data_IF_967258714120
#
_entry.id   IF_967258714120
#
_cell.length_a   1.000
_cell.length_b   1.000
_cell.length_c   1.000
_cell.angle_alpha   90.00
_cell.angle_beta   90.00
_cell.angle_gamma   90.00
#
_symmetry.space_group_name_H-M   'P 1'
#
loop_
_entity.id
_entity.type
_entity.pdbx_description
1 polymer ?
#
# COMPACT_ATOMS: atom_id res chain seq x y z
N UNK A 1 -4.74 0.71 -13.03
CA UNK A 1 -3.40 0.24 -13.17
C UNK A 1 -3.26 -0.55 -14.13
N UNK A 2 -1.97 -0.35 -14.13
CA UNK A 2 -1.28 -0.90 -15.37
C UNK A 2 -0.91 -2.80 -15.27
N UNK A 3 -1.74 -3.53 -16.25
CA UNK A 3 -0.92 -4.67 -15.77
C UNK A 3 0.35 -5.68 -15.53
N UNK A 4 1.42 -4.26 -16.06
CA UNK A 4 2.36 -5.53 -15.73
C UNK A 4 2.65 -4.89 -14.40
N UNK A 5 2.58 -3.84 -13.87
CA UNK A 5 2.77 -3.40 -12.89
C UNK A 5 1.90 -4.07 -11.51
N UNK A 6 0.69 -4.85 -11.95
CA UNK A 6 0.02 -5.87 -10.78
C UNK A 6 0.42 -7.04 -11.18
N UNK A 7 1.25 -7.58 -12.20
CA UNK A 7 1.82 -8.65 -11.90
C UNK A 7 3.24 -8.71 -11.32
N UNK A 8 3.64 -7.69 -11.53
CA UNK A 8 5.44 -7.69 -10.61
C UNK A 8 4.76 -7.48 -9.02
N UNK A 9 3.60 -7.08 -8.86
CA UNK A 9 3.22 -6.95 -7.61
C UNK A 9 2.70 -8.50 -6.60
N UNK A 10 2.04 -9.28 -7.70
CA UNK A 10 1.94 -10.54 -7.70
C UNK A 10 2.84 -11.52 -7.56
N UNK A 11 4.14 -10.96 -8.36
CA UNK A 11 5.19 -12.05 -8.01
C UNK A 11 6.26 -11.85 -6.99
N UNK A 12 5.76 -10.64 -5.82
CA UNK A 12 6.98 -10.28 -5.23
C UNK A 12 6.08 -10.93 -3.75
N UNK A 13 6.99 -11.39 -3.02
CA UNK A 13 6.82 -12.14 -1.95
C UNK A 13 6.01 -11.20 -0.49
N UNK A 14 7.03 -10.02 -0.56
CA UNK A 14 6.58 -9.23 0.15
C UNK A 14 5.37 -8.07 -0.20
N UNK A 15 4.79 -8.31 -1.45
CA UNK A 15 4.02 -7.63 -1.55
C UNK A 15 2.47 -8.22 -2.29
N UNK A 16 2.45 -9.46 -2.33
CA UNK A 16 1.49 -10.37 -2.20
C UNK A 16 0.17 -10.50 -1.46
N UNK A 17 0.68 -9.63 -0.42
CA UNK A 17 -0.83 -9.75 0.59
C UNK A 17 -1.46 -8.54 0.40
N UNK A 18 -0.89 -7.76 -0.27
CA UNK A 18 -2.18 -7.10 -0.33
C UNK A 18 -2.69 -6.60 -1.56
N UNK A 19 -3.07 -8.32 -2.40
CA UNK A 19 -3.97 -8.61 -3.24
C UNK A 19 -4.78 -9.23 -2.73
N UNK A 20 -4.72 -10.00 -1.90
CA UNK A 20 -5.96 -10.62 -0.84
C UNK A 20 -6.98 -10.37 -0.97
N UNK A 21 -7.58 -8.88 -0.89
CA UNK A 21 -8.95 -8.49 -1.10
C UNK A 21 -8.87 -7.46 -1.96
N UNK A 22 -10.32 -6.77 -1.67
CA UNK A 22 -10.86 -6.19 -2.70
C UNK A 22 -9.93 -4.76 -2.34
N UNK A 23 -9.90 -4.18 -1.33
CA UNK A 23 -9.11 -2.93 -0.80
C UNK A 23 -8.11 -2.93 -0.59
N UNK A 24 -7.06 -4.01 -0.43
CA UNK A 24 -5.80 -4.33 -0.05
C UNK A 24 -4.89 -3.29 -1.12
N UNK A 25 -4.71 -3.34 -2.70
CA UNK A 25 -4.12 -2.88 -3.25
C UNK A 25 -4.29 -0.79 -3.06
N UNK A 26 -5.23 -0.61 -3.17
CA UNK A 26 -5.84 0.84 -2.52
C UNK A 26 -5.06 1.28 -0.87
N UNK A 27 -5.25 0.12 -0.02
CA UNK A 27 -4.18 0.29 1.25
C UNK A 27 -2.94 0.41 0.81
N UNK A 28 -2.20 -0.22 0.19
CA UNK A 28 -1.25 -0.62 -0.06
C UNK A 28 -0.76 1.17 -0.28
N UNK A 29 -1.47 1.44 -1.36
CA UNK A 29 -1.56 2.86 -2.43
C UNK A 29 -1.32 4.18 -0.96
N UNK A 30 -2.40 3.98 -0.28
CA UNK A 30 -2.84 4.73 0.96
C UNK A 30 -1.19 4.78 1.64
N UNK A 31 -0.79 4.02 2.25
CA UNK A 31 0.42 3.70 2.84
C UNK A 31 1.61 4.48 2.07
N UNK A 32 1.74 4.08 0.96
CA UNK A 32 3.07 4.41 0.18
C UNK A 32 3.03 6.28 0.19
N UNK A 33 1.78 6.60 -0.10
CA UNK A 33 1.84 7.96 -0.34
C UNK A 33 1.79 8.93 0.82
N UNK A 34 1.23 8.34 1.98
CA UNK A 34 1.44 9.16 3.36
C UNK A 34 2.53 8.62 4.14
N UNK A 35 3.26 7.57 3.69
CA UNK A 35 4.33 7.26 4.47
C UNK A 35 3.64 6.65 5.88
N UNK A 36 3.03 7.54 6.49
CA UNK A 36 2.69 7.30 8.00
C UNK A 36 0.71 7.31 8.03
N UNK A 37 0.29 6.60 8.58
CA UNK A 37 -0.95 7.19 8.76
C UNK A 37 -1.65 6.96 10.08
N UNK A 38 -2.53 7.80 10.85
CA UNK A 38 -2.99 7.31 11.78
C UNK A 38 -4.43 7.04 12.43
N UNK A 39 -4.58 6.22 12.58
CA UNK A 39 -5.85 5.67 13.04
C UNK A 39 -6.05 4.25 12.13
N UNK A 40 -6.52 3.60 12.85
CA UNK A 40 -7.03 2.96 11.99
C UNK A 40 -8.64 2.86 11.83
N UNK A 41 -8.93 3.41 12.19
CA UNK A 41 -10.76 3.96 11.41
C UNK A 41 -10.41 5.27 10.52
N UNK A 42 -9.47 6.06 10.60
CA UNK A 42 -9.27 6.83 9.52
C UNK A 42 -8.85 6.26 8.32
N UNK A 43 -8.54 5.22 8.49
CA UNK A 43 -7.83 4.48 7.40
C UNK A 43 -8.98 4.05 6.74
N UNK A 44 -9.68 3.32 7.33
CA UNK A 44 -11.48 2.51 7.24
C UNK A 44 -12.23 3.22 6.40
N UNK A 45 -12.17 4.71 6.99
CA UNK A 45 -13.11 5.47 6.44
C UNK A 45 -12.82 6.23 4.90
N UNK A 46 -11.01 6.24 4.88
CA UNK A 46 -10.68 6.87 3.64
C UNK A 46 -10.86 6.07 2.19
N UNK A 47 -10.63 4.85 2.63
CA UNK A 47 -10.76 3.68 1.64
C UNK A 47 -12.34 3.76 0.42
N UNK A 48 -11.99 3.88 -0.54
CA UNK A 48 -13.15 4.06 -1.39
C UNK A 48 -13.86 2.53 -1.82
N UNK A 49 -13.03 1.63 -1.89
CA UNK A 49 -13.08 -0.18 -2.62
C UNK A 49 -14.19 -0.23 -1.86
N UNK A 50 -14.68 -1.67 -2.38
CA UNK A 50 -15.66 -2.06 -1.24
C UNK A 50 -14.83 -2.75 -0.02
N UNK A 51 -14.83 -2.54 0.97
CA UNK A 51 -14.55 -2.98 2.02
C UNK A 51 -15.56 -3.77 3.29
N UNK A 52 -14.87 -4.69 4.18
CA UNK A 52 -15.91 -5.64 5.22
C UNK A 52 -16.39 -4.73 6.12
N UNK A 53 -16.92 -5.17 7.17
CA UNK A 53 -17.31 -4.14 8.26
C UNK A 53 -16.04 -3.61 9.39
N UNK A 54 -15.71 -3.34 10.23
CA UNK A 54 -14.71 -2.71 10.56
C UNK A 54 -13.79 -3.81 11.28
N UNK A 55 -14.22 -4.58 11.88
CA UNK A 55 -13.68 -5.60 13.04
C UNK A 55 -12.81 -6.69 12.10
N UNK A 56 -14.06 -6.93 10.80
CA UNK A 56 -12.69 -7.57 10.19
C UNK A 56 -11.58 -6.88 9.31
N UNK A 57 -11.75 -5.55 9.43
CA UNK A 57 -10.88 -4.93 8.10
C UNK A 57 -9.90 -4.72 9.52
N UNK A 58 -9.80 -4.88 11.11
CA UNK A 58 -9.17 -4.51 11.73
C UNK A 58 -7.97 -5.68 12.36
N UNK A 59 -8.75 -7.00 11.60
CA UNK A 59 -8.13 -8.30 11.94
C UNK A 59 -7.37 -8.81 10.02
N UNK A 60 -7.55 -8.05 9.39
CA UNK A 60 -6.72 -7.52 8.44
C UNK A 60 -5.74 -7.13 8.29
N UNK A 61 -5.41 -5.96 9.34
CA UNK A 61 -4.64 -5.10 9.67
C UNK A 61 -3.51 -5.85 10.33
N UNK A 62 -4.03 -6.29 11.17
CA UNK A 62 -3.32 -7.48 12.10
C UNK A 62 -2.61 -8.26 11.67
N UNK A 63 -3.27 -9.15 10.66
CA UNK A 63 -2.73 -9.91 9.81
C UNK A 63 -1.47 -9.66 8.85
N UNK A 64 -1.51 -8.59 8.71
CA UNK A 64 -0.48 -7.82 7.66
C UNK A 64 0.89 -7.24 8.19
N UNK A 65 0.19 -7.22 9.57
CA UNK A 65 1.60 -7.08 10.24
C UNK A 65 2.21 -8.08 11.27
N UNK A 66 1.46 -9.19 10.86
CA UNK A 66 2.11 -10.53 11.03
C UNK A 66 2.96 -11.21 10.23
N UNK A 67 2.73 -10.68 8.89
CA UNK A 67 3.25 -11.06 7.99
C UNK A 67 4.31 -10.05 7.67
N UNK A 68 4.61 -9.36 8.46
CA UNK A 68 5.40 -8.16 8.49
C UNK A 68 5.66 -7.38 7.24
N UNK A 69 3.96 -6.80 6.74
CA UNK A 69 4.33 -6.21 5.68
C UNK A 69 3.97 -5.05 6.11
N UNK A 70 3.35 -4.47 7.28
CA UNK A 70 2.84 -3.17 7.67
C UNK A 70 3.66 -3.30 9.42
N UNK A 71 3.78 -2.01 9.80
CA UNK A 71 4.10 -1.47 11.65
C UNK A 71 3.09 -1.19 11.82
N UNK A 72 2.30 -1.43 12.90
CA UNK A 72 1.06 -0.98 13.98
C UNK A 72 1.96 -0.65 15.02
N UNK A 73 2.08 0.61 15.30
CA UNK A 73 2.69 1.12 16.87
C UNK A 73 1.64 1.98 17.65
N UNK A 74 2.09 2.46 18.62
CA UNK A 74 1.37 3.67 19.42
C UNK A 74 1.64 4.89 18.73
N UNK A 75 0.15 5.77 18.79
CA UNK A 75 0.82 7.30 18.06
C UNK A 75 1.07 8.14 18.94
N UNK A 76 1.83 8.96 18.03
CA UNK A 76 2.70 9.85 18.90
C UNK A 76 2.12 10.73 19.45
N UNK A 77 0.80 11.14 19.07
CA UNK A 77 -0.23 12.08 19.20
C UNK A 77 -0.90 11.74 20.90
N UNK A 78 -1.98 10.66 20.41
CA UNK A 78 -1.96 9.59 21.35
C UNK A 78 -1.84 8.29 21.40
N UNK A 79 -1.62 7.90 22.94
CA UNK A 79 -1.46 6.29 22.67
C UNK A 79 -2.53 5.53 22.27
N UNK A 80 -3.52 6.12 22.42
CA UNK A 80 -4.79 5.04 22.14
C UNK A 80 -5.17 4.87 20.80
N UNK A 81 -4.41 6.08 19.88
CA UNK A 81 -4.21 6.34 18.80
C UNK A 81 -3.01 5.08 17.88
N UNK A 82 -3.37 4.48 16.80
CA UNK A 82 -2.47 3.62 16.56
C UNK A 82 -1.48 4.35 15.14
N UNK A 83 -0.23 4.16 14.65
CA UNK A 83 0.08 4.88 13.74
C UNK A 83 0.57 3.55 12.93
N UNK A 84 -0.02 3.32 11.57
CA UNK A 84 0.40 2.46 10.41
C UNK A 84 0.90 2.93 9.50
N UNK A 85 1.80 1.96 8.84
CA UNK A 85 2.75 2.40 8.14
C UNK A 85 3.53 1.06 7.37
N UNK A 86 3.95 1.14 6.18
CA UNK A 86 4.55 0.02 5.48
C UNK A 86 5.68 -0.58 6.15
N UNK A 87 6.62 -2.02 6.37
CA UNK A 87 7.41 -2.28 6.38
C UNK A 87 8.56 -0.91 5.31
N UNK A 88 9.99 -1.00 5.89
CA UNK A 88 10.69 -0.25 5.24
C UNK A 88 11.19 -1.27 4.20
N UNK A 89 11.57 -2.43 3.95
CA UNK A 89 11.68 -3.51 2.77
C UNK A 89 10.60 -3.18 1.79
N UNK A 90 9.30 -3.21 2.26
CA UNK A 90 7.84 -3.46 1.78
C UNK A 90 8.02 -2.13 0.94
N UNK A 91 8.17 -0.95 1.75
CA UNK A 91 7.99 0.45 0.92
C UNK A 91 8.92 0.20 -0.44
N UNK A 92 10.44 -0.07 0.07
CA UNK A 92 11.67 0.03 -1.28
C UNK A 92 11.19 -0.78 -2.03
N UNK A 93 10.40 -1.85 -2.13
CA UNK A 93 10.15 -2.68 -3.10
C UNK A 93 8.93 -2.01 -4.32
N UNK A 94 8.02 -2.07 -3.30
CA UNK A 94 7.47 -1.16 -4.30
C UNK A 94 7.19 0.38 -4.54
N UNK A 95 8.23 1.35 -3.85
CA UNK A 95 9.19 2.17 -4.75
C UNK A 95 9.74 1.91 -6.14
N UNK A 96 10.61 0.99 -5.96
CA UNK A 96 11.20 0.39 -6.90
C UNK A 96 10.77 0.07 -7.83
N UNK A 97 9.21 -0.27 -7.85
CA UNK A 97 8.10 -0.93 -8.97
C UNK A 97 7.97 0.20 -9.87
N UNK A 98 7.18 1.22 -8.66
CA UNK A 98 6.70 2.46 -9.27
C UNK A 98 7.18 3.39 -9.97
N UNK A 99 9.04 3.60 -9.83
CA UNK A 99 9.36 4.30 -10.24
C UNK A 99 10.12 3.38 -11.59
N UNK A 100 10.10 2.19 -11.26
CA UNK A 100 10.36 1.74 -12.71
C UNK A 100 9.07 2.19 -14.35
N UNK A 101 8.20 1.88 -13.11
CA UNK A 101 7.21 2.26 -14.47
C UNK A 101 6.84 3.78 -14.85
N UNK A 102 7.20 4.72 -13.92
CA UNK A 102 7.32 5.61 -14.12
C UNK A 102 8.22 6.31 -14.94
N UNK A 103 9.45 5.82 -15.17
CA UNK A 103 10.46 6.23 -16.21
C UNK A 103 10.12 5.53 -17.46
N UNK A 104 10.09 4.47 -17.37
CA UNK A 104 9.18 3.75 -18.89
C UNK A 104 8.22 4.80 -19.51
N UNK A 105 6.93 5.25 -18.49
CA UNK A 105 6.27 5.91 -19.15
C UNK A 105 6.50 6.92 -19.85
N UNK A 106 7.60 7.74 -18.90
CA UNK A 106 8.00 8.90 -19.77
C UNK A 106 8.88 8.97 -20.29
N UNK A 107 9.90 8.22 -21.00
CA UNK A 107 10.46 7.55 -21.66
C UNK A 107 9.69 7.63 -23.20
N UNK A 108 8.71 6.65 -22.80
CA UNK A 108 7.77 6.19 -23.77
C UNK A 108 6.77 6.95 -24.79
N UNK A 109 6.85 8.17 -23.44
CA UNK A 109 6.13 9.78 -23.70
C UNK A 109 6.92 10.45 -24.55
N UNK A 110 8.34 10.54 -24.56
CA UNK A 110 9.10 11.55 -25.06
C UNK A 110 9.13 10.74 -26.17
N UNK A 111 9.62 9.87 -26.46
CA UNK A 111 9.65 9.30 -28.15
C UNK A 111 8.53 9.30 -28.88
N UNK A 112 7.65 9.18 -28.31
CA UNK A 112 5.90 9.47 -29.37
C UNK A 112 5.65 10.77 -29.31
N UNK A 113 6.20 12.08 -28.57
CA UNK A 113 5.62 13.04 -28.55
C UNK A 113 7.13 14.00 -28.84
N UNK A 114 8.18 13.78 -28.60
CA UNK A 114 9.69 14.34 -28.74
C UNK A 114 9.48 13.98 -29.93
N UNK A 115 9.44 15.04 -30.82
CA UNK A 115 10.26 14.81 -32.22
C UNK A 115 11.77 15.48 -32.40
#
# INVERSE_FOLDING_TARGET
MNISIFNKIASSKKLQCFLEKSFSLELLLLLYNQNEFEGIENIYQVLVSPKPKYPAFKSYLIYLKHKNCIDIVDGKIKKSSKTISLKPEVFLEFDAIIKFYENNFLLNNKYKYGK
#
